data_IF_389298060068
#
_entry.id   IF_389298060068
#
_cell.length_a   1.000
_cell.length_b   1.000
_cell.length_c   1.000
_cell.angle_alpha   90.00
_cell.angle_beta   90.00
_cell.angle_gamma   90.00
#
_symmetry.space_group_name_H-M   'P 1'
#
loop_
_entity.id
_entity.type
_entity.pdbx_description
1 polymer ?
#
# COMPACT_ATOMS: atom_id res chain seq x y z
N UNK A 1 24.30 -16.48 -15.04
CA UNK A 1 23.59 -15.34 -14.67
C UNK A 1 21.75 -15.18 -15.24
N UNK A 2 20.78 -15.49 -15.91
CA UNK A 2 19.78 -15.81 -16.13
C UNK A 2 18.84 -16.95 -14.72
N UNK A 3 19.78 -17.89 -14.45
CA UNK A 3 19.12 -18.42 -13.21
C UNK A 3 18.81 -17.86 -12.09
N UNK A 4 20.35 -16.77 -11.96
CA UNK A 4 20.42 -16.28 -10.70
C UNK A 4 18.99 -15.36 -10.83
N UNK A 5 19.31 -14.67 -11.82
CA UNK A 5 18.26 -13.26 -11.69
C UNK A 5 16.55 -13.49 -11.35
N UNK A 6 16.50 -15.18 -12.19
CA UNK A 6 15.35 -15.61 -11.55
C UNK A 6 14.80 -16.05 -10.20
N UNK A 7 15.87 -16.49 -9.51
CA UNK A 7 15.56 -17.00 -8.33
C UNK A 7 15.36 -15.55 -7.30
N UNK A 8 16.37 -14.51 -7.78
CA UNK A 8 16.41 -13.40 -6.50
C UNK A 8 14.85 -12.80 -7.53
N UNK A 9 14.48 -12.48 -8.50
CA UNK A 9 12.61 -12.51 -8.61
C UNK A 9 11.68 -13.43 -7.93
N UNK A 10 11.98 -14.30 -8.24
CA UNK A 10 11.16 -15.04 -6.84
C UNK A 10 11.30 -14.44 -5.96
N UNK A 11 12.31 -14.65 -5.01
CA UNK A 11 12.49 -14.60 -3.62
C UNK A 11 11.44 -12.85 -3.62
N UNK A 12 11.99 -11.91 -4.03
CA UNK A 12 11.61 -10.59 -3.99
C UNK A 12 9.98 -10.49 -4.01
N UNK A 13 9.54 -11.25 -5.40
CA UNK A 13 7.90 -11.34 -5.17
C UNK A 13 7.15 -12.48 -3.97
N UNK A 14 7.78 -13.31 -3.61
CA UNK A 14 7.23 -14.25 -1.99
C UNK A 14 7.22 -12.99 -1.20
N UNK A 15 8.41 -12.49 -0.77
CA UNK A 15 8.54 -11.11 0.21
C UNK A 15 7.64 -10.27 0.17
N UNK A 16 7.27 -10.01 -1.25
CA UNK A 16 6.55 -8.71 -1.40
C UNK A 16 4.59 -8.88 -1.15
N UNK A 17 4.70 -10.35 -1.92
CA UNK A 17 3.20 -11.06 -1.66
C UNK A 17 2.69 -11.09 -0.02
N UNK A 18 3.75 -11.69 0.90
CA UNK A 18 3.59 -11.68 2.38
C UNK A 18 3.04 -10.16 2.57
N UNK A 19 4.63 -9.55 2.52
CA UNK A 19 4.27 -7.88 3.46
C UNK A 19 3.02 -7.29 2.56
N UNK A 20 2.34 -7.14 1.57
CA UNK A 20 1.29 -6.55 1.42
C UNK A 20 0.15 -7.84 1.95
N UNK A 21 -0.15 -9.08 2.01
CA UNK A 21 -1.25 -9.47 2.95
C UNK A 21 -1.09 -9.01 3.86
N UNK A 22 0.56 -8.39 4.81
CA UNK A 22 0.29 -8.14 6.23
C UNK A 22 -0.65 -6.55 6.81
N UNK A 23 0.29 -6.20 5.53
CA UNK A 23 -0.34 -4.86 5.28
C UNK A 23 -1.82 -4.27 4.47
N UNK A 24 -2.19 -4.87 3.89
CA UNK A 24 -3.68 -4.57 3.76
C UNK A 24 -5.02 -5.56 5.14
N UNK A 25 -4.24 -6.34 5.53
CA UNK A 25 -4.99 -7.05 6.65
C UNK A 25 -5.00 -6.03 7.99
N UNK A 26 -3.51 -5.82 8.50
CA UNK A 26 -3.17 -4.74 8.99
C UNK A 26 -4.08 -3.21 8.64
N UNK A 27 -3.94 -2.94 7.97
CA UNK A 27 -4.89 -1.60 7.47
C UNK A 27 -6.01 -1.38 7.50
N UNK A 28 -6.75 -2.67 7.15
CA UNK A 28 -8.11 -3.09 6.80
C UNK A 28 -8.50 -3.01 8.66
N UNK A 29 -8.00 -3.81 9.47
CA UNK A 29 -8.10 -3.95 10.66
C UNK A 29 -8.22 -3.02 11.34
N UNK A 30 -6.97 -1.68 10.94
CA UNK A 30 -7.36 -0.31 11.77
C UNK A 30 -7.79 0.88 10.63
N UNK A 31 -8.19 0.60 9.55
CA UNK A 31 -9.43 1.62 9.49
C UNK A 31 -10.86 1.11 8.98
N UNK A 32 -11.38 0.21 9.19
CA UNK A 32 -12.47 -0.75 9.58
C UNK A 32 -12.62 -0.79 11.15
N UNK A 33 -12.34 -0.02 12.20
CA UNK A 33 -12.58 0.12 13.42
C UNK A 33 -13.57 1.01 13.71
N UNK A 34 -14.89 0.47 14.36
CA UNK A 34 -15.92 1.51 14.62
C UNK A 34 -15.27 2.69 15.51
N UNK A 35 -14.61 2.73 16.33
CA UNK A 35 -13.90 3.79 17.28
C UNK A 35 -13.23 4.85 16.59
N UNK A 36 -12.47 4.36 15.65
CA UNK A 36 -11.56 5.02 14.10
C UNK A 36 -11.17 5.73 15.16
N UNK A 37 -10.35 5.99 16.21
CA UNK A 37 -9.33 6.06 17.19
C UNK A 37 -8.34 5.57 17.27
N UNK A 38 -7.14 5.88 16.87
CA UNK A 38 -5.77 5.54 16.77
C UNK A 38 -4.98 5.30 18.16
N UNK A 39 -5.52 6.36 18.97
CA UNK A 39 -5.59 6.63 20.51
C UNK A 39 -5.53 5.22 21.56
N UNK A 40 -6.78 4.32 20.77
CA UNK A 40 -7.18 2.91 21.17
C UNK A 40 -6.36 1.90 21.04
N UNK A 41 -5.23 1.84 20.07
CA UNK A 41 -4.09 0.25 19.45
C UNK A 41 -3.56 0.47 21.08
N UNK A 42 -3.68 -0.91 21.12
CA UNK A 42 -2.83 -0.33 22.47
C UNK A 42 -1.18 -1.28 22.76
N UNK A 43 -1.00 -1.60 21.41
CA UNK A 43 0.53 -2.13 20.96
C UNK A 43 1.23 -0.85 20.30
N UNK A 44 0.56 0.16 19.73
CA UNK A 44 1.28 1.34 19.33
C UNK A 44 1.62 2.50 20.93
N UNK A 45 3.04 3.04 20.38
CA UNK A 45 3.08 4.11 21.62
C UNK A 45 2.56 5.64 21.14
N UNK A 46 1.95 6.04 22.17
CA UNK A 46 1.36 7.27 22.27
C UNK A 46 1.66 8.38 21.74
N UNK A 47 3.45 8.36 21.16
CA UNK A 47 3.58 9.71 20.55
C UNK A 47 3.06 9.67 18.75
N UNK A 48 3.20 8.17 18.69
CA UNK A 48 2.72 7.86 17.04
C UNK A 48 1.63 7.41 16.90
N UNK A 49 0.60 7.36 17.80
CA UNK A 49 -0.75 7.30 17.63
C UNK A 49 -1.12 8.35 17.58
N UNK A 50 -0.41 9.32 18.21
CA UNK A 50 -1.01 10.97 18.09
C UNK A 50 -0.57 11.58 16.88
N UNK A 51 0.50 11.48 16.41
CA UNK A 51 1.27 11.59 15.28
C UNK A 51 -0.02 11.42 14.10
N UNK A 52 -0.19 9.63 13.77
CA UNK A 52 -0.84 9.04 12.83
C UNK A 52 -2.03 9.70 13.05
N UNK A 53 -2.95 10.28 14.25
CA UNK A 53 -4.83 10.60 14.37
C UNK A 53 -4.51 12.16 13.34
N UNK A 54 -3.21 13.03 13.83
CA UNK A 54 -3.69 14.14 13.18
C UNK A 54 -2.82 14.49 11.91
N UNK A 55 -2.07 13.74 11.51
CA UNK A 55 -1.61 13.44 10.16
C UNK A 55 -2.48 12.44 9.10
N UNK A 56 -3.32 13.11 8.48
CA UNK A 56 -4.25 11.87 8.17
C UNK A 56 -4.12 11.75 6.66
N UNK A 57 -3.83 13.19 6.04
CA UNK A 57 -3.20 13.13 5.04
C UNK A 57 -1.82 12.16 4.27
N UNK A 58 -0.78 12.37 5.02
CA UNK A 58 0.34 12.22 4.93
C UNK A 58 0.33 10.39 5.47
N UNK A 59 -0.71 10.29 6.21
CA UNK A 59 -0.44 8.81 6.38
C UNK A 59 -1.11 7.85 5.55
N UNK A 60 -2.45 8.50 5.09
CA UNK A 60 -2.88 8.13 3.54
C UNK A 60 -1.71 7.75 2.69
N UNK A 61 -1.09 8.80 1.83
CA UNK A 61 0.07 9.09 0.76
C UNK A 61 1.21 7.87 1.45
N UNK A 62 1.98 7.37 2.74
CA UNK A 62 2.75 6.32 2.90
C UNK A 62 1.82 5.10 3.12
N UNK A 63 0.81 5.36 3.82
CA UNK A 63 -0.01 3.63 3.76
C UNK A 63 -0.04 2.91 2.41
N UNK A 64 -0.31 3.80 1.61
CA UNK A 64 -0.89 3.19 -0.09
C UNK A 64 0.37 3.65 -0.98
N UNK A 65 1.43 4.02 -0.57
CA UNK A 65 2.70 4.38 -0.92
C UNK A 65 3.43 2.89 -0.89
N UNK A 66 3.20 2.95 0.82
CA UNK A 66 4.02 1.15 0.99
C UNK A 66 3.10 -0.03 0.16
N UNK A 67 1.83 0.03 -0.14
CA UNK A 67 1.47 -0.80 -0.68
C UNK A 67 1.42 -1.32 -2.25
N UNK A 68 2.12 0.21 -2.62
CA UNK A 68 2.25 -0.11 -3.79
C UNK A 68 3.62 -0.17 -4.06
N UNK A 69 4.27 0.01 -3.55
CA UNK A 69 5.73 -0.64 -3.33
C UNK A 69 5.91 -1.61 -3.57
N UNK A 70 5.35 -2.87 -2.30
CA UNK A 70 4.90 -4.16 -3.04
C UNK A 70 4.27 -4.92 -3.54
N UNK A 71 3.09 -3.83 -4.02
CA UNK A 71 2.53 -4.01 -4.90
C UNK A 71 3.19 -4.32 -6.19
N UNK A 72 3.92 -3.76 -6.38
CA UNK A 72 5.12 -3.42 -8.12
C UNK A 72 5.96 -4.72 -7.35
N UNK A 73 6.34 -4.74 -6.35
CA UNK A 73 7.50 -6.12 -6.11
C UNK A 73 6.69 -7.66 -6.19
N UNK A 74 5.24 -7.74 -5.99
CA UNK A 74 4.77 -8.86 -5.73
C UNK A 74 4.76 -9.36 -7.71
N UNK A 75 4.85 -8.35 -8.68
CA UNK A 75 4.50 -8.39 -10.35
C UNK A 75 5.63 -8.02 -10.65
N UNK A 76 7.09 -8.14 -9.86
CA UNK A 76 8.41 -8.46 -11.01
C UNK A 76 8.49 -9.24 -11.75
N UNK A 77 9.05 -8.82 -13.19
CA UNK A 77 9.48 -9.83 -13.75
C UNK A 77 8.16 -10.98 -14.33
N UNK A 78 7.18 -10.40 -14.10
CA UNK A 78 5.85 -11.09 -14.93
C UNK A 78 4.83 -10.29 -15.95
N UNK A 79 4.25 -10.73 -16.77
CA UNK A 79 3.77 -9.93 -17.65
C UNK A 79 3.51 -9.10 -17.89
N UNK A 80 3.29 -7.75 -18.59
CA UNK A 80 2.69 -6.57 -18.62
C UNK A 80 1.54 -6.09 -18.26
N UNK A 81 0.46 -7.21 -18.51
CA UNK A 81 -0.98 -7.44 -17.82
C UNK A 81 -0.61 -7.35 -16.70
N UNK A 82 0.34 -7.67 -15.65
CA UNK A 82 0.14 -8.11 -14.67
C UNK A 82 0.66 -6.81 -13.44
N UNK A 83 1.41 -6.72 -14.29
CA UNK A 83 1.87 -5.37 -13.79
C UNK A 83 0.85 -3.98 -13.89
N UNK A 84 0.06 -4.27 -15.09
CA UNK A 84 -0.90 -2.87 -15.22
C UNK A 84 -2.16 -3.36 -14.07
N UNK A 85 -2.71 -4.98 -14.32
CA UNK A 85 -3.54 -4.84 -13.21
C UNK A 85 -2.93 -4.16 -11.54
N UNK A 86 -1.79 -5.02 -11.28
CA UNK A 86 -1.11 -4.40 -10.13
C UNK A 86 -1.28 -3.10 -9.68
N UNK A 87 -1.16 -2.02 -10.84
CA UNK A 87 -0.53 -0.89 -10.87
C UNK A 87 -2.35 0.16 -10.66
N UNK A 88 -3.21 -0.91 -11.65
CA UNK A 88 -4.49 -0.19 -11.46
C UNK A 88 -4.78 -0.49 -9.55
N UNK A 89 -4.74 -1.61 -8.99
CA UNK A 89 -5.66 -2.07 -7.85
C UNK A 89 -4.76 -1.15 -7.03
N UNK A 90 -3.45 -0.80 -7.06
CA UNK A 90 -2.40 -0.27 -6.30
C UNK A 90 -3.32 1.52 -6.34
N UNK A 91 -3.84 1.54 -7.38
CA UNK A 91 -4.36 3.16 -7.38
C UNK A 91 -6.32 3.28 -6.99
N UNK A 92 -6.78 1.83 -7.30
CA UNK A 92 -7.95 1.98 -6.77
C UNK A 92 -7.98 2.04 -5.59
N UNK A 93 -7.45 1.65 -4.34
CA UNK A 93 -7.42 1.21 -3.54
C UNK A 93 -7.90 2.14 -2.47
N UNK A 94 -7.16 3.22 -2.37
CA UNK A 94 -7.82 4.75 -1.96
C UNK A 94 -9.32 4.81 -1.80
N UNK A 95 -10.01 4.70 -3.17
CA UNK A 95 -11.10 4.69 -3.18
C UNK A 95 -12.13 3.65 -2.81
N UNK A 96 -11.83 2.23 -2.23
CA UNK A 96 -12.52 1.36 -2.28
C UNK A 96 -12.20 1.66 -0.66
N UNK A 97 -10.64 2.49 -0.14
CA UNK A 97 -10.95 2.26 1.63
C UNK A 97 -12.06 3.28 1.86
N UNK A 98 -11.93 4.07 1.34
CA UNK A 98 -12.88 5.88 1.51
C UNK A 98 -14.62 4.99 1.49
N UNK A 99 -14.70 3.94 0.32
CA UNK A 99 -15.97 3.71 0.02
C UNK A 99 -16.61 2.64 1.27
N UNK A 100 -15.49 1.61 1.39
CA UNK A 100 -15.78 0.57 2.77
C UNK A 100 -16.18 1.62 3.88
N UNK A 101 -15.54 2.91 4.31
CA UNK A 101 -15.54 3.51 5.26
C UNK A 101 -16.78 4.06 5.19
N UNK A 102 -17.42 4.28 4.19
CA UNK A 102 -18.95 4.76 4.39
C UNK A 102 -20.15 3.92 5.08
N UNK A 103 -19.91 2.57 4.83
CA UNK A 103 -20.63 1.56 5.27
C UNK A 103 -20.68 0.64 6.66
N UNK A 104 -18.86 1.01 6.68
CA UNK A 104 -19.08 0.28 7.98
C UNK A 104 -18.34 1.21 9.44
N UNK A 105 -18.20 2.36 8.93
CA UNK A 105 -17.89 3.42 10.45
C UNK A 105 -18.96 4.87 9.95
N UNK A 106 -20.08 4.76 9.23
CA UNK A 106 -20.38 5.68 8.73
C UNK A 106 -19.87 7.47 9.07
N UNK A 107 -18.99 7.37 7.97
CA UNK A 107 -17.80 8.38 7.90
C UNK A 107 -18.27 9.24 6.25
N UNK A 108 -17.93 9.95 5.98
CA UNK A 108 -18.11 10.81 5.12
C UNK A 108 -17.29 10.77 4.02
N UNK A 109 -17.27 10.36 3.11
CA UNK A 109 -15.98 10.27 1.88
C UNK A 109 -15.39 11.73 1.92
N UNK A 110 -13.36 11.16 1.88
CA UNK A 110 -12.85 12.27 1.99
C UNK A 110 -12.28 12.30 1.00
N UNK A 111 -12.41 12.91 -0.06
CA UNK A 111 -11.68 13.01 -1.49
C UNK A 111 -10.08 13.52 -1.23
N UNK A 112 -9.91 14.65 -0.50
CA UNK A 112 -8.58 15.65 0.06
C UNK A 112 -7.78 14.22 0.70
N UNK A 113 -7.94 13.04 1.21
CA UNK A 113 -7.18 12.13 2.00
C UNK A 113 -7.55 11.21 0.52
N UNK A 114 -8.48 10.67 0.00
CA UNK A 114 -8.17 9.53 -1.09
C UNK A 114 -7.05 10.37 -2.46
N UNK A 115 -6.93 11.51 -2.41
CA UNK A 115 -5.91 11.91 -3.51
C UNK A 115 -4.90 12.01 -2.95
N UNK A 116 -4.40 12.15 -1.91
CA UNK A 116 -2.80 11.79 -1.38
C UNK A 116 -2.37 10.50 -1.43
N UNK A 117 -3.81 9.56 -0.79
CA UNK A 117 -3.47 8.16 -1.22
C UNK A 117 -3.20 7.86 -2.26
N UNK A 118 -4.03 7.87 -3.42
CA UNK A 118 -3.62 7.47 -4.78
C UNK A 118 -2.01 8.17 -5.57
N UNK A 119 -1.73 9.98 -4.81
CA UNK A 119 -0.30 10.26 -5.07
C UNK A 119 1.04 8.76 -4.56
N UNK A 120 0.54 8.87 -2.92
CA UNK A 120 1.41 8.09 -2.22
C UNK A 120 1.60 6.46 -3.21
N UNK A 121 0.67 5.93 -3.55
CA UNK A 121 0.73 4.32 -4.51
C UNK A 121 1.28 5.19 -5.97
N UNK A 122 0.78 6.14 -6.99
CA UNK A 122 1.88 6.48 -7.75
C UNK A 122 2.98 6.13 -7.68
N UNK A 123 3.92 7.44 -6.65
CA UNK A 123 4.84 7.64 -6.39
C UNK A 123 5.75 6.17 -6.13
N UNK A 124 5.19 5.51 -4.98
CA UNK A 124 5.44 4.19 -4.90
C UNK A 124 5.99 3.41 -5.60
N UNK A 125 4.52 2.64 -6.34
CA UNK A 125 4.65 1.66 -8.09
C UNK A 125 5.17 2.47 -8.62
N UNK A 126 5.80 3.95 -9.04
CA UNK A 126 6.49 4.39 -10.07
C UNK A 126 8.26 4.01 -9.42
N UNK A 127 8.66 4.62 -8.51
CA UNK A 127 9.89 4.38 -8.16
C UNK A 127 10.33 3.23 -7.89
N UNK A 128 9.17 2.02 -7.57
CA UNK A 128 9.50 0.51 -7.20
C UNK A 128 9.64 0.30 -8.47
N UNK A 129 8.92 0.21 -9.34
CA UNK A 129 9.15 -0.14 -11.09
C UNK A 129 10.36 0.26 -12.11
N UNK A 130 10.66 1.52 -11.72
CA UNK A 130 11.78 1.61 -12.47
C UNK A 130 13.10 1.50 -11.59
N UNK A 131 12.87 1.28 -10.08
CA UNK A 131 14.67 0.67 -9.75
C UNK A 131 14.76 -1.02 -9.68
N UNK A 132 13.36 -1.71 -9.83
CA UNK A 132 13.78 -3.03 -9.87
C UNK A 132 13.85 -3.39 -11.48
N UNK A 133 13.36 -2.62 -13.05
CA UNK A 133 13.81 -2.82 -14.43
C UNK A 133 14.94 -2.38 -14.68
N UNK A 134 15.85 -1.51 -13.34
CA UNK A 134 17.18 -0.82 -13.35
C UNK A 134 18.06 -2.17 -13.09
N UNK A 135 17.82 -3.10 -12.20
CA UNK A 135 18.25 -4.17 -11.04
C UNK A 135 18.31 -5.37 -12.28
N UNK A 136 17.30 -5.81 -13.07
CA UNK A 136 16.85 -6.55 -14.13
C UNK A 136 18.03 -6.25 -15.35
N UNK A 137 18.35 -5.22 -15.76
CA UNK A 137 18.83 -4.81 -16.55
C UNK A 137 20.65 -4.69 -16.48
N UNK A 138 20.82 -4.50 -15.02
CA UNK A 138 22.57 -4.69 -14.93
C UNK A 138 22.47 -6.07 -14.69
#
# INVERSE_FOLDING_TARGET
MRLLATMTAGVIRAISVAALVVLVVAYAWITLRADGRMRTIPFLPYWLTYHLEFYTMERNALAFGLLAIFGAGAVVGLRLEWQALSFALCLAAPFVKDFAQIFVVTRHFNWTATMWGIGGALVGWVATATLLRWRVAS
#
